data_IF_015122797874
#
_entry.id   IF_015122797874
#
_cell.length_a   1.000
_cell.length_b   1.000
_cell.length_c   1.000
_cell.angle_alpha   90.00
_cell.angle_beta   90.00
_cell.angle_gamma   90.00
#
_symmetry.space_group_name_H-M   'P 1'
#
loop_
_entity.id
_entity.type
_entity.pdbx_description
1 polymer ?
#
# COMPACT_ATOMS: atom_id res chain seq x y z
N UNK A 1 -1.66 35.28 -59.87
CA UNK A 1 -0.82 36.17 -59.56
C UNK A 1 -0.72 36.01 -58.07
N UNK A 2 -0.06 35.07 -57.29
CA UNK A 2 -0.77 35.30 -55.86
C UNK A 2 0.98 34.55 -55.15
N UNK A 3 1.77 34.48 -55.38
CA UNK A 3 3.09 34.36 -54.75
C UNK A 3 3.77 34.78 -53.67
N UNK A 4 3.22 35.81 -53.62
CA UNK A 4 3.87 36.97 -52.68
C UNK A 4 2.99 36.75 -50.90
N UNK A 5 1.49 36.07 -51.71
CA UNK A 5 0.93 36.04 -50.06
C UNK A 5 0.88 34.71 -49.62
N UNK A 6 1.22 33.72 -50.29
CA UNK A 6 2.43 32.46 -49.44
C UNK A 6 3.60 32.47 -49.47
N UNK A 7 4.47 33.29 -49.61
CA UNK A 7 5.49 33.59 -49.28
C UNK A 7 5.39 34.01 -47.81
N UNK A 8 4.54 35.36 -47.59
CA UNK A 8 4.27 35.77 -46.30
C UNK A 8 3.61 35.14 -45.11
N UNK A 9 2.76 33.95 -45.43
CA UNK A 9 2.25 32.42 -44.92
C UNK A 9 2.91 31.28 -44.57
N UNK A 10 4.17 31.34 -45.07
CA UNK A 10 5.46 30.46 -44.84
C UNK A 10 5.92 31.00 -44.09
N UNK A 11 6.33 31.54 -44.11
CA UNK A 11 7.50 32.60 -42.93
C UNK A 11 7.14 32.55 -41.80
N UNK A 12 5.65 33.14 -41.30
CA UNK A 12 4.81 33.43 -40.23
C UNK A 12 4.94 31.92 -39.34
N UNK A 13 4.87 30.68 -39.91
CA UNK A 13 4.92 29.61 -39.47
C UNK A 13 6.33 29.14 -38.90
N UNK A 14 7.42 29.50 -39.53
CA UNK A 14 8.94 29.19 -38.61
C UNK A 14 8.56 30.05 -37.15
N UNK A 15 8.32 31.57 -37.12
CA UNK A 15 8.50 32.15 -36.05
C UNK A 15 8.28 31.74 -34.72
N UNK A 16 6.57 30.65 -35.03
CA UNK A 16 6.39 29.34 -33.47
C UNK A 16 7.06 28.55 -33.27
N UNK A 17 8.88 28.10 -33.65
CA UNK A 17 9.50 27.08 -33.74
C UNK A 17 10.99 27.84 -32.70
N UNK A 18 10.71 28.97 -32.27
CA UNK A 18 11.98 29.56 -31.45
C UNK A 18 11.35 29.72 -29.95
N UNK A 19 10.11 29.48 -29.46
CA UNK A 19 9.74 29.49 -28.24
C UNK A 19 10.16 28.27 -27.27
N UNK A 20 11.41 28.44 -26.82
CA UNK A 20 12.32 27.87 -25.64
C UNK A 20 10.66 27.26 -24.71
N UNK A 21 10.85 26.28 -24.04
CA UNK A 21 9.71 26.05 -23.36
C UNK A 21 10.76 26.99 -21.60
N UNK A 22 9.54 28.16 -21.62
CA UNK A 22 10.10 28.49 -19.76
C UNK A 22 9.66 27.42 -19.09
N UNK A 23 10.21 26.75 -18.02
CA UNK A 23 9.86 26.22 -16.82
C UNK A 23 9.53 27.12 -15.80
N UNK A 24 7.97 27.48 -15.66
CA UNK A 24 7.59 28.32 -14.85
C UNK A 24 6.31 28.89 -15.36
N UNK A 25 5.63 27.63 -15.73
CA UNK A 25 3.86 28.58 -15.83
C UNK A 25 3.06 27.34 -15.07
N UNK A 26 2.61 27.00 -14.21
CA UNK A 26 1.57 26.91 -13.61
C UNK A 26 0.47 27.05 -13.60
N UNK A 27 -0.14 26.76 -14.98
CA UNK A 27 -1.29 27.18 -15.68
C UNK A 27 -2.67 26.66 -14.62
N UNK A 28 -3.00 27.10 -13.53
CA UNK A 28 -4.07 27.43 -12.71
C UNK A 28 -5.35 27.86 -13.56
N UNK A 29 -5.31 27.00 -14.54
CA UNK A 29 -6.65 27.40 -15.24
C UNK A 29 -7.65 27.16 -14.59
N UNK A 30 -8.26 27.43 -13.46
CA UNK A 30 -9.41 27.28 -12.31
C UNK A 30 -10.44 27.81 -13.50
N UNK A 31 -11.45 26.74 -13.76
CA UNK A 31 -12.46 27.26 -14.56
C UNK A 31 -13.57 27.14 -13.86
N UNK A 32 -13.81 29.04 -13.45
CA UNK A 32 -14.92 29.79 -12.86
C UNK A 32 -16.28 29.44 -13.17
N UNK A 33 -16.38 28.85 -14.40
CA UNK A 33 -17.62 28.42 -14.85
C UNK A 33 -18.23 27.21 -13.85
N UNK A 34 -17.67 26.25 -13.73
CA UNK A 34 -18.07 25.18 -12.90
C UNK A 34 -18.33 25.02 -11.33
N UNK A 35 -18.13 26.23 -10.78
CA UNK A 35 -17.98 26.37 -9.65
C UNK A 35 -19.18 26.29 -8.52
N UNK A 36 -20.78 26.81 -9.80
CA UNK A 36 -21.63 26.91 -8.97
C UNK A 36 -22.41 25.32 -8.50
N UNK A 37 -22.26 24.42 -9.71
CA UNK A 37 -22.00 22.91 -9.32
C UNK A 37 -21.51 22.49 -8.60
N UNK A 38 -20.48 22.87 -8.17
CA UNK A 38 -19.58 22.28 -6.92
C UNK A 38 -20.23 22.95 -5.51
N UNK A 39 -20.87 23.96 -5.54
CA UNK A 39 -21.60 25.10 -4.39
C UNK A 39 -23.11 23.70 -4.19
N UNK A 40 -23.50 23.41 -5.02
CA UNK A 40 -24.78 23.16 -5.09
C UNK A 40 -24.84 21.67 -4.55
N UNK A 41 -23.57 20.80 -5.27
CA UNK A 41 -23.45 19.25 -4.70
C UNK A 41 -22.76 19.48 -2.96
N UNK A 42 -21.83 20.63 -2.66
CA UNK A 42 -21.55 20.66 -1.69
C UNK A 42 -22.55 20.63 -0.29
N UNK A 43 -23.54 21.58 -0.30
CA UNK A 43 -24.54 22.02 -0.07
C UNK A 43 -25.21 20.77 0.69
N UNK A 44 -25.72 19.73 -0.96
CA UNK A 44 -26.62 18.86 -0.35
C UNK A 44 -25.97 17.86 0.44
N UNK A 45 -24.41 17.11 0.11
CA UNK A 45 -23.82 16.54 0.71
C UNK A 45 -23.52 17.01 2.15
N UNK A 46 -23.72 18.56 2.70
CA UNK A 46 -23.03 18.93 4.06
C UNK A 46 -24.85 18.78 4.90
N UNK A 47 -25.71 19.28 4.20
CA UNK A 47 -27.42 18.91 4.19
C UNK A 47 -27.69 17.20 4.92
N UNK A 48 -27.01 16.26 4.26
CA UNK A 48 -27.02 14.75 3.77
C UNK A 48 -26.61 14.17 5.12
N UNK A 49 -25.34 15.14 5.30
CA UNK A 49 -24.35 14.50 6.29
C UNK A 49 -24.73 15.28 7.46
N UNK A 50 -25.81 15.74 7.91
CA UNK A 50 -25.92 16.91 9.10
C UNK A 50 -27.11 15.73 9.34
N UNK A 51 -28.15 16.20 8.29
CA UNK A 51 -29.20 14.74 8.30
C UNK A 51 -29.20 13.26 9.09
N UNK A 52 -27.90 13.11 8.29
CA UNK A 52 -27.55 11.26 9.34
C UNK A 52 -26.78 11.64 10.33
N UNK A 53 -26.22 12.42 10.81
CA UNK A 53 -25.71 13.09 11.99
C UNK A 53 -26.58 12.69 13.24
N UNK A 54 -27.65 13.99 12.71
CA UNK A 54 -29.02 14.13 13.39
C UNK A 54 -29.74 12.39 13.87
N UNK A 55 -29.83 11.40 12.70
CA UNK A 55 -30.91 10.66 12.83
C UNK A 55 -29.50 9.61 13.73
N UNK A 56 -28.27 9.50 13.75
CA UNK A 56 -26.82 8.57 14.39
C UNK A 56 -27.25 9.28 16.04
N UNK A 57 -26.96 10.55 16.25
CA UNK A 57 -27.08 11.02 17.60
C UNK A 57 -28.64 10.64 18.25
N UNK A 58 -30.07 10.76 17.75
CA UNK A 58 -31.22 10.76 17.90
C UNK A 58 -31.91 9.59 18.33
N UNK A 59 -30.62 8.44 18.06
CA UNK A 59 -31.02 6.99 18.27
C UNK A 59 -30.25 6.59 20.15
N UNK A 60 -30.98 7.29 20.49
CA UNK A 60 -30.58 7.17 22.06
C UNK A 60 -31.54 6.58 22.67
N UNK A 61 -31.49 5.58 22.97
CA UNK A 61 -33.05 4.54 23.86
C UNK A 61 -33.02 5.02 25.57
N UNK A 62 -34.39 5.30 25.75
CA UNK A 62 -34.82 6.46 26.87
C UNK A 62 -34.99 5.16 27.94
N UNK A 63 -34.31 4.27 28.28
CA UNK A 63 -34.65 3.13 29.50
C UNK A 63 -33.54 2.92 30.61
N UNK A 64 -33.56 3.82 31.33
CA UNK A 64 -33.65 3.36 32.52
C UNK A 64 -34.10 3.72 33.94
N UNK A 65 -35.52 3.21 33.70
CA UNK A 65 -36.25 3.48 34.89
C UNK A 65 -36.58 1.88 35.15
N UNK A 66 -35.42 1.19 36.42
CA UNK A 66 -35.40 -0.09 36.65
C UNK A 66 -35.42 0.26 38.86
N UNK A 67 -36.96 0.88 38.95
CA UNK A 67 -37.42 0.14 40.05
C UNK A 67 -36.42 -0.54 41.03
N UNK A 68 -35.90 -0.13 42.06
CA UNK A 68 -35.69 -0.92 43.34
C UNK A 68 -36.65 -0.97 43.92
N UNK A 69 -37.28 -1.99 44.87
CA UNK A 69 -37.88 -2.15 45.76
C UNK A 69 -37.15 -2.52 47.10
N UNK A 70 -37.84 -1.82 47.93
CA UNK A 70 -37.12 -1.09 49.31
C UNK A 70 -37.52 -2.48 50.01
N UNK A 71 -36.79 -2.49 51.11
CA UNK A 71 -37.35 -3.40 52.71
C UNK A 71 -38.02 -5.33 52.37
N UNK A 72 -36.68 -6.19 53.01
CA UNK A 72 -37.17 -6.79 54.56
C UNK A 72 -35.66 -7.14 54.95
N UNK A 73 -35.54 -6.50 56.32
CA UNK A 73 -34.52 -7.31 56.97
C UNK A 73 -35.31 -8.43 57.78
N UNK A 74 -34.57 -9.54 57.63
CA UNK A 74 -35.22 -10.60 59.10
C UNK A 74 -33.69 -11.29 59.60
N UNK A 75 -34.19 -11.95 60.32
CA UNK A 75 -32.88 -12.10 61.35
C UNK A 75 -32.66 -13.74 61.14
N UNK A 76 -31.03 -14.04 61.65
CA UNK A 76 -30.85 -15.65 61.84
C UNK A 76 -30.12 -15.68 62.74
N UNK A 77 -30.06 -15.92 64.15
CA UNK A 77 -28.56 -15.97 65.29
C UNK A 77 -28.62 -17.77 65.67
N UNK A 78 -27.46 -18.11 65.95
CA UNK A 78 -26.84 -18.98 66.45
C UNK A 78 -26.65 -20.31 64.80
N UNK A 79 -26.07 -21.34 65.40
CA UNK A 79 -25.02 -21.84 66.32
C UNK A 79 -24.03 -22.34 65.24
N UNK A 80 -22.76 -22.26 65.88
CA UNK A 80 -21.60 -23.19 65.25
C UNK A 80 -20.51 -24.37 66.09
N UNK A 81 -20.72 -25.40 65.05
CA UNK A 81 -19.80 -26.81 64.97
C UNK A 81 -18.92 -27.18 63.31
N UNK A 82 -17.69 -26.66 63.00
CA UNK A 82 -17.04 -27.54 63.06
C UNK A 82 -16.98 -28.79 61.95
N UNK A 83 -15.88 -29.30 61.28
CA UNK A 83 -14.48 -29.00 61.55
C UNK A 83 -14.12 -28.33 60.53
N UNK A 84 -12.23 -27.94 60.42
CA UNK A 84 -11.73 -27.44 59.59
C UNK A 84 -11.08 -28.84 59.09
N UNK A 85 -11.05 -28.54 57.64
CA UNK A 85 -10.84 -29.67 57.05
C UNK A 85 -9.05 -28.86 56.28
N UNK A 86 -8.15 -29.86 55.94
CA UNK A 86 -6.97 -28.98 55.67
C UNK A 86 -6.61 -28.09 54.35
N UNK A 87 -6.02 -27.57 54.32
CA UNK A 87 -5.48 -26.36 53.32
C UNK A 87 -4.07 -27.14 52.77
N UNK A 88 -3.97 -27.79 51.55
CA UNK A 88 -2.84 -28.12 50.63
C UNK A 88 -2.08 -27.60 50.73
N UNK A 89 -0.36 -27.42 51.25
CA UNK A 89 0.68 -26.83 51.03
C UNK A 89 1.65 -26.93 49.80
N UNK A 90 1.72 -26.21 48.75
CA UNK A 90 2.47 -26.88 47.39
C UNK A 90 3.73 -26.20 48.05
N UNK A 91 4.65 -27.24 48.06
CA UNK A 91 6.11 -27.08 48.28
C UNK A 91 6.98 -27.04 46.99
N UNK A 92 8.04 -26.54 47.43
CA UNK A 92 9.65 -26.21 46.18
C UNK A 92 9.20 -25.38 45.51
N UNK A 93 10.49 -24.64 44.94
CA UNK A 93 12.03 -24.90 45.28
C UNK A 93 12.74 -23.57 45.38
N UNK A 94 13.77 -23.65 46.71
CA UNK A 94 14.90 -22.59 46.73
C UNK A 94 15.71 -22.60 45.53
N UNK A 95 15.81 -21.13 45.19
CA UNK A 95 16.57 -20.62 43.96
C UNK A 95 18.59 -20.70 43.84
N UNK A 96 18.52 -21.83 43.12
CA UNK A 96 20.31 -21.75 43.26
C UNK A 96 20.37 -21.08 41.82
N UNK A 97 21.59 -20.28 41.76
CA UNK A 97 22.76 -19.73 41.18
C UNK A 97 24.08 -19.23 41.72
N UNK A 98 25.08 -18.78 41.08
CA UNK A 98 26.07 -19.59 40.31
C UNK A 98 26.78 -19.46 40.21
N UNK A 99 27.79 -21.15 40.01
CA UNK A 99 28.84 -20.85 39.71
C UNK A 99 29.82 -20.34 38.86
N UNK A 100 30.93 -19.28 38.41
CA UNK A 100 31.78 -19.25 37.94
C UNK A 100 33.36 -19.44 38.20
N UNK A 101 33.88 -20.36 37.64
CA UNK A 101 35.02 -20.70 37.48
C UNK A 101 36.11 -20.79 35.93
N UNK A 102 37.07 -19.97 36.44
CA UNK A 102 38.13 -19.22 35.21
C UNK A 102 39.26 -19.61 35.17
N UNK A 103 40.14 -19.42 34.12
CA UNK A 103 41.31 -20.40 34.35
C UNK A 103 41.48 -21.64 33.76
N UNK A 104 42.88 -21.89 33.30
CA UNK A 104 43.71 -21.40 32.30
C UNK A 104 44.37 -23.27 31.23
N UNK A 105 44.78 -22.90 30.43
CA UNK A 105 45.83 -21.76 29.41
C UNK A 105 46.50 -22.38 28.46
N UNK A 106 46.27 -22.40 26.40
CA UNK A 106 47.32 -22.06 25.79
C UNK A 106 48.53 -23.29 25.99
N UNK A 107 48.25 -23.96 24.70
CA UNK A 107 49.60 -24.47 23.91
C UNK A 107 49.61 -24.54 22.32
N UNK A 108 50.64 -23.30 22.05
CA UNK A 108 50.94 -22.44 20.69
C UNK A 108 52.56 -23.74 19.89
N UNK A 109 51.79 -24.21 18.87
CA UNK A 109 53.22 -24.22 18.38
C UNK A 109 52.60 -24.39 16.52
N UNK A 110 52.82 -23.68 15.73
CA UNK A 110 53.17 -23.64 14.11
C UNK A 110 55.07 -23.80 13.96
N UNK A 111 55.55 -23.76 12.65
CA UNK A 111 54.50 -23.71 11.24
C UNK A 111 54.24 -24.58 10.42
N UNK A 112 54.36 -24.20 9.13
CA UNK A 112 54.48 -24.17 7.70
C UNK A 112 54.12 -23.78 6.51
N UNK A 113 54.21 -22.89 5.34
CA UNK A 113 53.09 -22.90 4.84
C UNK A 113 53.21 -23.34 3.34
N UNK A 114 52.08 -22.77 2.75
CA UNK A 114 52.30 -22.76 1.24
C UNK A 114 50.41 -21.78 0.92
N UNK A 115 50.93 -21.11 -0.30
CA UNK A 115 49.63 -20.49 -1.03
C UNK A 115 48.67 -21.08 -2.06
N UNK A 116 48.10 -20.47 -2.68
CA UNK A 116 46.84 -19.33 -1.96
C UNK A 116 45.42 -20.12 -3.02
N UNK A 117 44.49 -19.45 -1.95
CA UNK A 117 43.07 -19.23 -3.01
C UNK A 117 42.39 -18.19 -2.05
N UNK A 118 41.97 -17.33 -3.72
CA UNK A 118 40.87 -15.97 -3.41
C UNK A 118 39.64 -16.70 -3.26
N UNK A 119 39.41 -16.67 -2.41
CA UNK A 119 37.75 -16.64 -1.66
C UNK A 119 37.15 -15.99 -2.53
N UNK A 120 36.58 -16.09 -4.05
CA UNK A 120 35.65 -15.66 -4.95
C UNK A 120 34.12 -15.12 -3.70
N UNK A 121 33.65 -14.23 -3.53
CA UNK A 121 32.29 -13.96 -2.54
C UNK A 121 31.19 -14.55 -3.20
N UNK A 122 30.94 -15.75 -2.66
CA UNK A 122 29.69 -16.31 -3.13
C UNK A 122 28.74 -15.26 -3.03
N UNK A 123 28.60 -15.05 -4.46
CA UNK A 123 27.09 -13.97 -5.00
C UNK A 123 26.15 -15.48 -5.16
N UNK A 124 25.05 -14.73 -4.09
CA UNK A 124 23.82 -15.43 -3.66
C UNK A 124 23.12 -15.56 -5.37
N UNK A 125 23.24 -16.38 -5.12
CA UNK A 125 22.50 -16.87 -6.99
C UNK A 125 21.23 -16.39 -6.79
N UNK A 126 20.89 -15.40 -7.50
CA UNK A 126 19.02 -15.00 -7.20
C UNK A 126 19.22 -15.87 -8.39
N UNK A 127 17.67 -16.27 -8.05
CA UNK A 127 17.03 -17.32 -9.24
C UNK A 127 17.25 -16.81 -10.63
N UNK A 128 17.62 -17.42 -11.42
CA UNK A 128 17.49 -17.48 -12.70
C UNK A 128 16.34 -16.78 -13.28
N UNK A 129 16.53 -15.94 -13.74
CA UNK A 129 15.17 -15.46 -14.96
C UNK A 129 14.68 -16.63 -15.51
N UNK A 130 13.43 -16.91 -14.93
CA UNK A 130 12.99 -17.58 -16.02
C UNK A 130 12.20 -17.22 -17.16
N UNK A 131 12.70 -17.78 -18.47
CA UNK A 131 12.69 -17.65 -19.71
C UNK A 131 11.29 -16.55 -20.38
N UNK A 132 10.42 -15.47 -19.65
CA UNK A 132 9.67 -14.42 -19.89
C UNK A 132 10.24 -13.58 -20.67
N UNK A 133 9.57 -13.43 -21.97
CA UNK A 133 9.31 -11.98 -22.91
C UNK A 133 9.46 -11.64 -21.94
N UNK A 134 10.49 -10.29 -22.52
CA UNK A 134 10.45 -8.76 -21.73
C UNK A 134 8.94 -8.13 -22.26
N UNK A 135 8.42 -7.73 -21.15
CA UNK A 135 7.19 -6.89 -21.29
C UNK A 135 7.86 -6.07 -21.98
N UNK A 136 6.65 -5.64 -23.51
CA UNK A 136 6.64 -4.58 -24.07
C UNK A 136 6.27 -3.63 -23.69
N UNK A 137 6.44 -1.96 -24.41
CA UNK A 137 5.65 -0.93 -23.50
C UNK A 137 4.54 -0.82 -24.35
N UNK A 138 3.10 -0.36 -23.67
CA UNK A 138 2.07 -0.92 -24.09
C UNK A 138 1.74 0.62 -25.59
N UNK A 139 2.86 1.49 -26.04
CA UNK A 139 2.89 2.05 -26.81
C UNK A 139 3.31 1.48 -27.99
N UNK A 140 4.00 0.58 -27.81
CA UNK A 140 4.45 -0.96 -28.99
C UNK A 140 3.26 -1.66 -29.66
N UNK A 141 2.67 -1.61 -28.77
CA UNK A 141 1.59 -3.04 -29.22
C UNK A 141 0.49 -2.41 -30.52
N UNK A 142 -0.15 -3.52 -31.02
CA UNK A 142 -0.86 -3.46 -32.23
C UNK A 142 -2.53 -2.50 -31.53
N UNK A 143 -2.82 -1.56 -32.53
CA UNK A 143 -3.72 -0.56 -31.98
C UNK A 143 -4.81 -1.45 -31.56
N UNK A 144 -5.28 -2.32 -32.01
CA UNK A 144 -6.55 -3.43 -31.63
C UNK A 144 -6.33 -4.00 -30.52
N UNK A 145 -5.55 -4.21 -30.17
CA UNK A 145 -5.14 -4.57 -28.78
C UNK A 145 -5.52 -3.83 -27.84
N UNK A 146 -4.77 -2.60 -27.74
CA UNK A 146 -4.91 -1.38 -26.63
C UNK A 146 -6.57 -1.17 -26.53
N UNK A 147 -7.45 -1.19 -28.11
CA UNK A 147 -8.53 -0.81 -28.37
C UNK A 147 -10.05 -1.70 -27.25
N UNK A 148 -9.04 -3.07 -27.15
CA UNK A 148 -9.68 -4.62 -26.45
C UNK A 148 -9.08 -3.81 -24.40
N UNK A 149 -8.25 -3.22 -24.30
CA UNK A 149 -8.24 -2.79 -23.19
C UNK A 149 -9.20 -2.01 -22.05
N UNK A 150 -8.96 -2.61 -21.06
CA UNK A 150 -10.13 -1.51 -20.52
C UNK A 150 -9.34 -0.34 -20.11
N UNK A 151 -9.93 0.58 -19.49
CA UNK A 151 -9.29 1.99 -19.02
C UNK A 151 -8.36 1.46 -17.80
N UNK A 152 -7.08 1.71 -17.94
CA UNK A 152 -6.23 1.65 -16.87
C UNK A 152 -5.76 2.93 -16.12
N UNK A 153 -5.86 3.60 -15.22
CA UNK A 153 -5.29 4.80 -14.55
C UNK A 153 -4.82 4.30 -12.98
N UNK A 154 -3.29 4.57 -13.51
CA UNK A 154 -2.68 4.03 -12.19
C UNK A 154 -2.69 5.39 -11.37
N UNK A 155 -3.18 5.56 -9.89
CA UNK A 155 -3.52 6.65 -9.00
C UNK A 155 -2.50 6.48 -8.04
N UNK A 156 -1.88 5.51 -8.09
CA UNK A 156 -0.84 5.07 -7.01
C UNK A 156 0.14 4.14 -7.15
N UNK A 157 1.38 4.52 -7.10
CA UNK A 157 2.34 3.26 -6.99
C UNK A 157 3.47 3.17 -5.87
N UNK A 158 3.55 2.51 -5.44
CA UNK A 158 4.47 2.13 -3.87
C UNK A 158 4.80 0.68 -4.41
N UNK A 159 6.64 0.71 -5.31
CA UNK A 159 7.75 0.24 -5.09
C UNK A 159 8.49 -0.25 -3.63
N UNK A 160 8.82 -1.12 -3.43
CA UNK A 160 9.74 -1.57 -2.27
C UNK A 160 10.61 -2.77 -3.05
N UNK A 161 11.60 -3.37 -2.41
CA UNK A 161 12.36 -4.08 -2.59
C UNK A 161 11.79 -6.18 -2.26
N UNK A 162 10.84 -5.37 -1.25
CA UNK A 162 9.96 -6.45 -0.64
C UNK A 162 8.35 -7.02 -1.36
N UNK A 163 8.88 -8.07 -2.55
CA UNK A 163 7.67 -7.75 -3.08
C UNK A 163 6.24 -7.93 -2.30
N UNK A 164 6.03 -8.55 -0.96
CA UNK A 164 4.88 -8.29 -0.28
C UNK A 164 4.82 -6.77 0.76
N UNK A 165 5.65 -6.28 0.37
CA UNK A 165 5.28 -4.62 0.59
C UNK A 165 4.38 -3.29 -0.69
N UNK A 166 5.10 -3.97 -1.81
CA UNK A 166 4.50 -3.44 -3.58
C UNK A 166 3.25 -3.65 -2.97
N UNK A 167 2.88 -2.59 -3.46
CA UNK A 167 0.87 -2.08 -4.11
C UNK A 167 1.03 -0.88 -5.09
N UNK A 168 0.04 -1.39 -6.24
CA UNK A 168 -0.59 -0.56 -6.47
C UNK A 168 -2.08 -0.01 -6.30
N UNK A 169 -2.65 1.26 -6.71
CA UNK A 169 -3.72 1.30 -6.78
C UNK A 169 -4.28 1.75 -8.44
N UNK A 170 -5.27 1.38 -9.01
CA UNK A 170 -5.84 1.12 -10.49
C UNK A 170 -6.62 1.43 -10.51
N UNK A 171 -7.61 2.44 -11.15
CA UNK A 171 -8.84 3.03 -10.67
C UNK A 171 -9.59 2.62 -9.55
N UNK A 172 -8.76 3.82 -8.76
CA UNK A 172 -9.08 3.72 -7.12
C UNK A 172 -9.03 2.54 -6.43
N UNK A 173 -8.91 1.38 -6.88
CA UNK A 173 -8.67 -0.36 -6.41
C UNK A 173 -7.47 -0.65 -6.22
N UNK A 174 -6.90 -1.51 -4.56
CA UNK A 174 -5.83 -1.94 -4.65
C UNK A 174 -5.35 -3.28 -5.21
N UNK A 175 -4.43 -3.43 -5.48
CA UNK A 175 -3.50 -4.67 -6.35
C UNK A 175 -2.19 -4.86 -5.55
N UNK A 176 -1.88 -5.97 -5.75
CA UNK A 176 -0.31 -6.73 -5.52
C UNK A 176 -0.31 -7.56 -6.73
N UNK A 177 1.46 -7.92 -6.64
CA UNK A 177 1.71 -8.94 -7.91
C UNK A 177 1.14 -10.23 -7.97
N UNK A 178 0.03 -10.86 -8.62
CA UNK A 178 -0.79 -11.73 -8.79
C UNK A 178 -1.81 -11.70 -8.67
N UNK A 179 -2.78 -10.67 -8.49
CA UNK A 179 -3.87 -10.20 -8.40
C UNK A 179 -4.19 -10.13 -9.40
N UNK A 180 -5.74 -10.63 -10.60
CA UNK A 180 -6.66 -9.98 -11.24
C UNK A 180 -7.28 -9.01 -11.02
N UNK A 181 -7.06 -7.75 -11.96
CA UNK A 181 -8.04 -6.41 -11.71
C UNK A 181 -9.33 -6.46 -11.79
N UNK A 182 -9.96 -5.94 -11.53
CA UNK A 182 -11.59 -5.94 -11.84
C UNK A 182 -11.93 -5.87 -12.96
N UNK A 183 -11.06 -4.77 -13.88
CA UNK A 183 -10.91 -4.41 -15.22
C UNK A 183 -10.25 -5.97 -16.03
N UNK A 184 -10.07 -7.14 -15.82
CA UNK A 184 -9.82 -8.13 -16.26
C UNK A 184 -8.00 -8.36 -16.65
N UNK A 185 -6.99 -7.48 -16.84
CA UNK A 185 -5.91 -7.89 -16.59
C UNK A 185 -5.21 -8.31 -15.38
N UNK A 186 -4.44 -9.75 -15.71
CA UNK A 186 -3.72 -9.87 -14.13
C UNK A 186 -2.24 -8.99 -14.29
N UNK A 187 -2.27 -8.29 -12.85
CA UNK A 187 -0.95 -7.86 -12.30
C UNK A 187 0.11 -8.69 -12.43
N UNK A 188 1.03 -8.73 -13.02
CA UNK A 188 2.35 -9.55 -12.74
C UNK A 188 3.35 -9.03 -12.31
N UNK A 189 3.44 -7.76 -12.63
CA UNK A 189 4.91 -7.42 -11.60
C UNK A 189 4.59 -5.79 -11.50
N UNK A 190 5.37 -5.58 -10.41
CA UNK A 190 5.47 -4.19 -9.37
C UNK A 190 6.82 -3.29 -10.18
N UNK A 191 7.13 -2.90 -10.91
CA UNK A 191 7.92 -2.16 -11.20
C UNK A 191 8.25 -0.94 -10.62
N UNK A 192 9.94 -0.61 -10.84
CA UNK A 192 10.06 0.96 -10.12
C UNK A 192 9.25 2.24 -10.48
N UNK A 193 8.85 1.66 -12.42
CA UNK A 193 8.68 2.95 -13.23
C UNK A 193 7.22 2.33 -13.70
N UNK A 194 6.28 1.72 -13.16
CA UNK A 194 5.54 1.26 -13.51
C UNK A 194 5.34 -0.54 -13.23
N UNK A 195 3.92 -0.59 -14.12
CA UNK A 195 3.40 -2.24 -13.70
C UNK A 195 3.57 -2.88 -14.70
N UNK A 196 3.56 -4.10 -14.72
CA UNK A 196 3.60 -5.34 -15.61
C UNK A 196 2.30 -6.31 -15.80
N UNK A 197 1.60 -6.05 -16.82
CA UNK A 197 0.00 -6.72 -17.08
C UNK A 197 0.18 -7.53 -17.98
N UNK A 198 -0.54 -8.59 -17.96
CA UNK A 198 -0.87 -9.68 -18.71
C UNK A 198 -2.48 -9.93 -19.14
N UNK A 199 -2.60 -9.50 -20.13
CA UNK A 199 -3.98 -9.75 -20.72
C UNK A 199 -4.11 -10.27 -21.93
N UNK A 200 -5.01 -11.04 -22.30
CA UNK A 200 -5.50 -12.10 -23.32
C UNK A 200 -3.89 -13.16 -24.44
N UNK A 201 -3.14 -13.47 -22.46
CA UNK A 201 -1.67 -14.00 -23.17
C UNK A 201 -0.43 -12.88 -23.36
N UNK A 202 -1.02 -11.74 -23.48
CA UNK A 202 0.03 -10.85 -23.93
C UNK A 202 0.93 -10.02 -23.00
N UNK A 203 1.88 -9.61 -21.88
CA UNK A 203 2.42 -9.38 -21.29
C UNK A 203 3.12 -8.04 -22.09
N UNK A 204 2.28 -6.77 -21.20
CA UNK A 204 2.92 -5.76 -21.68
C UNK A 204 3.12 -4.69 -20.15
N UNK A 205 4.26 -3.58 -20.34
CA UNK A 205 4.07 -2.46 -18.90
C UNK A 205 3.22 -1.29 -19.57
N UNK A 206 2.83 -0.87 -18.90
CA UNK A 206 1.59 0.25 -18.31
C UNK A 206 2.86 0.94 -17.51
N UNK A 207 3.75 2.43 -17.93
CA UNK A 207 4.74 3.09 -17.53
C UNK A 207 3.71 3.64 -16.42
N UNK A 208 4.03 4.06 -15.01
CA UNK A 208 3.43 5.16 -14.36
C UNK A 208 3.07 6.60 -14.97
N UNK A 209 1.57 6.99 -14.99
CA UNK A 209 0.74 8.05 -16.37
C UNK A 209 1.80 9.35 -15.72
N UNK A 210 2.23 10.44 -16.22
CA UNK A 210 2.73 11.50 -15.94
C UNK A 210 1.31 12.55 -15.50
N UNK A 211 1.07 12.46 -14.36
CA UNK A 211 -0.17 14.04 -14.80
C UNK A 211 0.75 15.02 -14.63
#
# INVERSE_FOLDING_TARGET
>A
MSLILDALKKAERQHRIGQVPRLGAVNTQQDLGQSRWFGIAALVFLGLGMLLLGLYLGQEDPQQMVSGPALVPDMQPARPEAPAFSAPQPQKPVPLQPQVATAQKLKIQPPEPESPSFTTPVVKESPAPVLQSPPKSISELPPGFVDNLPELNIDVHSYNDQPKRRYVLINLEKYREGDYLAAGPLLSEILTDGVVLEHMGERFKLPIGNQ
#
